data_IF_663603033428
#
_entry.id   IF_663603033428
#
_cell.length_a   1.000
_cell.length_b   1.000
_cell.length_c   1.000
_cell.angle_alpha   90.00
_cell.angle_beta   90.00
_cell.angle_gamma   90.00
#
_symmetry.space_group_name_H-M   'P 1'
#
loop_
_entity.id
_entity.type
_entity.pdbx_description
1 polymer ?
#
# COMPACT_ATOMS: atom_id res chain seq x y z
N UNK A 1 -43.53 -15.51 -14.11
CA UNK A 1 -44.15 -13.93 -14.25
C UNK A 1 -44.20 -13.30 -15.63
N UNK A 2 -43.10 -13.41 -16.17
CA UNK A 2 -43.03 -12.69 -17.73
C UNK A 2 -43.16 -13.26 -18.68
N UNK A 3 -43.44 -15.15 -18.66
CA UNK A 3 -44.45 -15.91 -19.52
C UNK A 3 -45.57 -15.48 -19.92
N UNK A 4 -46.31 -14.93 -18.21
CA UNK A 4 -47.68 -15.29 -18.27
C UNK A 4 -48.58 -13.69 -18.70
N UNK A 5 -47.31 -12.55 -17.56
CA UNK A 5 -48.11 -11.32 -18.04
C UNK A 5 -46.57 -10.30 -17.51
N UNK A 6 -46.16 -9.76 -18.70
CA UNK A 6 -45.09 -8.75 -18.73
C UNK A 6 -45.36 -7.33 -18.06
N UNK A 7 -46.56 -7.16 -18.32
CA UNK A 7 -47.25 -5.40 -17.64
C UNK A 7 -47.00 -6.10 -15.69
N UNK A 8 -47.85 -6.85 -15.85
CA UNK A 8 -48.43 -7.40 -13.91
C UNK A 8 -47.11 -7.61 -13.05
N UNK A 9 -46.34 -8.41 -14.26
CA UNK A 9 -45.08 -8.64 -13.34
C UNK A 9 -43.72 -7.67 -13.01
N UNK A 10 -43.93 -6.59 -14.24
CA UNK A 10 -43.12 -5.33 -13.76
C UNK A 10 -43.84 -4.59 -12.45
N UNK A 11 -45.41 -4.70 -12.35
CA UNK A 11 -45.73 -3.77 -11.73
C UNK A 11 -44.97 -4.48 -9.91
N UNK A 12 -45.33 -6.04 -10.16
CA UNK A 12 -45.28 -6.71 -9.03
C UNK A 12 -43.79 -6.27 -8.52
N UNK A 13 -42.48 -6.86 -9.68
CA UNK A 13 -41.21 -6.48 -8.86
C UNK A 13 -40.91 -4.56 -8.54
N UNK A 14 -41.73 -3.98 -9.60
CA UNK A 14 -41.88 -2.10 -9.06
C UNK A 14 -41.86 -1.80 -7.30
N UNK A 15 -43.26 -3.41 -7.16
CA UNK A 15 -43.81 -2.80 -5.55
C UNK A 15 -42.50 -3.28 -4.76
N UNK A 16 -42.08 -4.54 -5.08
CA UNK A 16 -41.37 -5.50 -4.10
C UNK A 16 -40.17 -4.69 -3.95
N UNK A 17 -39.71 -3.89 -4.74
CA UNK A 17 -38.74 -3.00 -4.80
C UNK A 17 -38.88 -1.88 -4.12
N UNK A 18 -39.62 -1.09 -4.12
CA UNK A 18 -39.83 0.15 -3.12
C UNK A 18 -40.46 0.06 -1.70
N UNK A 19 -40.68 -1.50 -1.59
CA UNK A 19 -40.83 -1.69 -0.10
C UNK A 19 -39.61 -2.18 0.06
N UNK A 20 -38.80 -2.69 -0.55
CA UNK A 20 -37.30 -3.00 0.12
C UNK A 20 -36.43 -1.95 0.09
N UNK A 21 -36.65 -1.06 -0.67
CA UNK A 21 -35.95 0.42 -0.35
C UNK A 21 -36.46 1.18 0.98
N UNK A 22 -37.61 0.96 0.86
CA UNK A 22 -38.44 1.51 2.06
C UNK A 22 -37.64 1.17 3.66
N UNK A 23 -37.73 -0.12 3.73
CA UNK A 23 -37.04 -1.05 4.90
C UNK A 23 -35.80 -0.68 5.17
N UNK A 24 -35.49 -0.41 3.99
CA UNK A 24 -33.62 -0.44 4.42
C UNK A 24 -33.43 1.11 4.67
N UNK A 25 -33.73 2.04 4.35
CA UNK A 25 -34.20 3.50 4.50
C UNK A 25 -34.53 3.70 6.11
N UNK A 26 -35.90 2.71 6.49
CA UNK A 26 -35.94 3.09 7.81
C UNK A 26 -35.48 2.44 8.68
N UNK A 27 -34.54 1.29 8.49
CA UNK A 27 -33.31 0.90 8.99
C UNK A 27 -32.75 1.92 9.56
N UNK A 28 -31.90 2.64 8.51
CA UNK A 28 -30.81 3.20 8.46
C UNK A 28 -31.06 4.15 9.16
N UNK A 29 -32.55 4.99 9.27
CA UNK A 29 -32.77 6.62 9.87
C UNK A 29 -33.03 5.82 11.32
N UNK A 30 -33.29 4.41 11.73
CA UNK A 30 -33.53 4.09 13.01
C UNK A 30 -31.99 3.99 13.87
N UNK A 31 -30.94 3.31 13.51
CA UNK A 31 -29.57 3.30 13.48
C UNK A 31 -29.00 4.61 13.68
N UNK A 32 -29.35 5.09 13.00
CA UNK A 32 -28.46 6.80 12.72
C UNK A 32 -28.58 7.93 12.58
N UNK A 33 -29.62 8.07 13.06
CA UNK A 33 -30.80 9.30 12.83
C UNK A 33 -30.97 9.69 11.54
N UNK A 34 -30.00 9.37 10.34
CA UNK A 34 -30.88 10.27 9.30
C UNK A 34 -30.47 8.64 7.94
N UNK A 35 -31.67 8.60 7.62
CA UNK A 35 -31.48 7.70 6.72
C UNK A 35 -30.64 7.24 5.39
N UNK A 36 -30.37 8.71 4.67
CA UNK A 36 -29.08 8.55 3.34
C UNK A 36 -28.20 8.69 4.05
N UNK A 37 -28.15 9.17 4.72
CA UNK A 37 -26.27 9.14 5.67
C UNK A 37 -26.45 7.81 6.22
N UNK A 38 -26.92 7.28 6.91
CA UNK A 38 -26.93 5.87 7.27
C UNK A 38 -27.04 5.07 6.26
N UNK A 39 -27.82 4.99 5.00
CA UNK A 39 -27.08 3.68 4.38
C UNK A 39 -25.70 4.12 3.67
N UNK A 40 -25.22 5.08 3.42
CA UNK A 40 -23.87 5.20 3.24
C UNK A 40 -23.02 4.65 3.73
N UNK A 41 -23.48 5.08 5.21
CA UNK A 41 -22.18 4.46 6.49
C UNK A 41 -21.99 2.89 6.48
N UNK A 42 -23.43 2.39 6.29
CA UNK A 42 -23.98 1.29 6.51
C UNK A 42 -22.98 0.16 5.09
N UNK A 43 -23.17 0.80 4.20
CA UNK A 43 -22.29 0.62 2.75
C UNK A 43 -20.69 0.40 2.88
N UNK A 44 -20.33 1.45 3.77
CA UNK A 44 -19.03 1.78 3.63
C UNK A 44 -18.35 0.71 5.01
N UNK A 45 -19.41 0.94 6.18
CA UNK A 45 -18.60 -0.63 7.34
C UNK A 45 -18.97 -1.87 6.16
N UNK A 46 -19.79 -2.24 5.64
CA UNK A 46 -20.09 -3.54 5.22
C UNK A 46 -18.81 -3.66 3.83
N UNK A 47 -18.80 -2.91 3.04
CA UNK A 47 -17.55 -2.63 2.60
C UNK A 47 -16.07 -2.83 2.96
N UNK A 48 -15.35 -2.39 4.16
CA UNK A 48 -14.52 -2.44 4.75
C UNK A 48 -14.28 -3.57 5.81
N UNK A 49 -15.13 -4.58 6.30
CA UNK A 49 -15.48 -5.67 6.38
C UNK A 49 -15.00 -6.41 5.87
N UNK A 50 -15.37 -6.34 4.45
CA UNK A 50 -15.06 -7.48 3.37
C UNK A 50 -13.76 -7.30 2.81
N UNK A 51 -13.43 -6.03 3.18
CA UNK A 51 -11.63 -5.88 2.70
C UNK A 51 -10.68 -6.52 3.47
N UNK A 52 -11.15 -6.45 4.50
CA UNK A 52 -10.16 -7.60 5.82
C UNK A 52 -10.91 -8.85 5.58
N UNK A 53 -11.08 -9.55 4.51
CA UNK A 53 -11.26 -10.61 4.05
C UNK A 53 -10.61 -11.40 3.44
N UNK A 54 -8.89 -11.86 3.80
CA UNK A 54 -8.40 -12.18 2.74
C UNK A 54 -6.64 -11.84 2.35
N UNK A 55 -5.35 -12.22 2.89
CA UNK A 55 -4.65 -11.64 2.40
C UNK A 55 -4.28 -10.55 0.67
N UNK A 56 -3.91 -9.90 0.76
CA UNK A 56 -4.00 -9.30 -0.56
C UNK A 56 -3.11 -10.28 -1.66
N UNK A 57 -3.45 -10.27 -2.77
CA UNK A 57 -2.36 -11.07 -3.56
C UNK A 57 -1.84 -9.96 -3.96
N UNK A 58 -0.30 -10.47 -4.22
CA UNK A 58 0.73 -10.22 -4.59
C UNK A 58 0.68 -8.89 -5.90
N UNK A 59 0.64 -9.96 -6.66
CA UNK A 59 -0.04 -8.95 -8.06
C UNK A 59 -0.45 -7.87 -8.65
N UNK A 60 -1.62 -8.00 -7.41
CA UNK A 60 -3.00 -6.76 -7.71
C UNK A 60 -2.42 -5.32 -6.75
N UNK A 61 -0.92 -5.66 -6.63
CA UNK A 61 -0.72 -4.64 -5.78
C UNK A 61 -0.72 -2.78 -6.60
N UNK A 62 -1.57 -2.02 -5.72
CA UNK A 62 -1.39 -0.67 -6.37
C UNK A 62 -0.99 0.21 -4.68
N UNK A 63 -0.46 1.44 -5.12
CA UNK A 63 -0.19 2.01 -4.30
C UNK A 63 -1.58 2.93 -3.65
N UNK A 64 -1.47 2.85 -2.56
CA UNK A 64 -2.60 3.89 -1.55
C UNK A 64 -1.50 4.85 -1.02
N UNK A 65 -1.91 5.54 -1.47
CA UNK A 65 -1.25 6.71 -0.92
C UNK A 65 -1.06 7.63 0.04
N UNK A 66 -0.30 7.51 1.31
CA UNK A 66 -0.45 8.45 2.14
C UNK A 66 0.47 10.10 1.98
N UNK A 67 0.47 10.73 1.75
CA UNK A 67 1.03 12.55 1.52
C UNK A 67 1.63 13.33 3.03
N UNK A 68 2.56 13.10 3.08
CA UNK A 68 3.47 13.92 4.41
C UNK A 68 3.50 15.02 3.92
N UNK A 69 2.72 16.12 3.87
CA UNK A 69 2.58 17.74 3.96
C UNK A 69 3.95 18.22 5.12
N UNK A 70 4.41 18.78 4.92
CA UNK A 70 5.19 19.85 5.23
C UNK A 70 4.32 21.58 5.02
N UNK A 71 4.18 21.99 6.51
CA UNK A 71 3.25 23.26 6.37
C UNK A 71 4.06 24.22 6.85
N UNK A 72 4.21 25.48 6.15
CA UNK A 72 4.64 26.85 6.52
C UNK A 72 4.19 27.30 7.56
N UNK A 73 4.50 28.45 8.95
CA UNK A 73 4.26 29.13 9.69
C UNK A 73 2.87 29.94 9.25
N UNK A 74 2.27 30.00 8.29
CA UNK A 74 1.01 30.42 7.82
C UNK A 74 -0.07 29.18 7.86
N UNK A 75 0.43 27.96 8.13
CA UNK A 75 -0.66 26.22 7.73
C UNK A 75 -0.62 26.39 6.28
N UNK A 76 -0.53 27.02 5.83
CA UNK A 76 -0.18 26.43 4.03
C UNK A 76 0.74 25.23 3.67
N UNK A 77 0.27 24.55 3.35
CA UNK A 77 1.24 23.79 2.16
C UNK A 77 2.73 24.12 1.61
N UNK A 78 3.80 23.72 2.52
CA UNK A 78 4.70 24.26 1.77
C UNK A 78 5.31 23.87 0.16
N UNK A 79 4.76 22.77 0.04
CA UNK A 79 5.02 21.91 -1.81
C UNK A 79 3.48 21.35 -2.05
N UNK A 80 2.67 22.24 -2.39
CA UNK A 80 1.60 21.99 -2.95
C UNK A 80 1.43 21.13 -4.35
N UNK A 81 2.28 21.15 -4.90
CA UNK A 81 2.43 19.99 -6.12
C UNK A 81 3.16 18.64 -5.67
N UNK A 82 3.16 18.62 -4.33
CA UNK A 82 3.00 16.96 -4.00
C UNK A 82 1.93 16.24 -4.00
N UNK A 83 0.76 17.20 -3.65
CA UNK A 83 -0.46 16.11 -3.32
C UNK A 83 -0.98 16.24 -4.95
N UNK A 84 -0.94 17.29 -5.88
CA UNK A 84 -1.09 17.01 -6.88
C UNK A 84 0.04 15.91 -8.04
N UNK A 85 1.14 16.16 -7.70
CA UNK A 85 1.72 14.40 -8.07
C UNK A 85 1.32 13.47 -7.89
N UNK A 86 0.78 12.87 -6.08
CA UNK A 86 0.31 11.67 -5.79
C UNK A 86 -1.16 11.94 -6.55
N UNK A 87 -1.87 12.62 -7.22
CA UNK A 87 -3.43 12.67 -8.06
C UNK A 87 -2.52 11.83 -9.53
N UNK A 88 -1.97 12.60 -10.08
CA UNK A 88 -1.38 12.22 -11.03
C UNK A 88 -1.10 10.48 -11.10
N UNK A 89 0.05 10.27 -9.82
CA UNK A 89 0.24 8.79 -10.00
C UNK A 89 -0.46 7.79 -9.88
N UNK A 90 -2.04 8.42 -9.21
CA UNK A 90 -2.86 7.33 -9.09
C UNK A 90 -4.14 8.00 -10.13
N UNK A 91 -4.34 8.23 -11.09
CA UNK A 91 -5.14 8.80 -12.23
C UNK A 91 -6.18 9.17 -11.58
N UNK A 92 -6.08 9.56 -10.41
CA UNK A 92 -7.70 10.19 -9.49
C UNK A 92 -8.20 8.41 -9.22
N UNK A 93 -7.71 7.02 -8.84
CA UNK A 93 -8.32 5.86 -8.79
C UNK A 93 -7.58 5.35 -7.43
N UNK A 94 -8.47 4.66 -6.64
CA UNK A 94 -8.24 4.47 -5.04
C UNK A 94 -7.76 5.26 -3.96
N UNK A 95 -7.05 5.22 -3.13
CA UNK A 95 -6.96 6.05 -1.82
C UNK A 95 -5.76 6.63 -1.99
N UNK A 96 -6.03 8.42 -1.49
CA UNK A 96 -4.99 8.99 -1.25
C UNK A 96 -5.58 9.87 -0.28
N UNK A 97 -4.58 9.75 1.33
CA UNK A 97 -4.70 10.44 2.34
C UNK A 97 -3.62 11.52 2.72
N UNK A 98 -4.00 13.07 2.50
CA UNK A 98 -2.59 14.21 2.80
C UNK A 98 -2.52 14.18 4.36
N UNK A 99 -1.94 14.04 4.85
CA UNK A 99 -1.59 14.25 6.52
C UNK A 99 -0.57 15.60 6.61
N UNK A 100 -0.85 16.83 7.31
CA UNK A 100 0.31 17.38 8.19
C UNK A 100 0.16 17.26 9.50
N UNK A 101 1.50 17.79 10.17
CA UNK A 101 1.99 17.65 11.62
C UNK A 101 2.21 18.96 12.07
N UNK A 102 1.28 19.62 13.08
CA UNK A 102 1.26 21.30 13.65
C UNK A 102 2.04 20.75 14.96
N UNK A 103 3.13 21.49 15.32
CA UNK A 103 4.15 21.11 16.36
C UNK A 103 3.36 21.69 17.11
N UNK A 104 2.97 21.33 18.41
CA UNK A 104 2.22 21.60 20.00
C UNK A 104 1.71 21.17 20.54
N UNK A 105 0.52 21.89 21.37
CA UNK A 105 -0.28 20.80 22.27
C UNK A 105 -1.22 20.73 21.88
N UNK A 106 -2.52 20.25 21.39
CA UNK A 106 -3.57 20.28 20.60
C UNK A 106 -4.68 20.88 21.46
N UNK A 107 -4.56 20.83 22.96
CA UNK A 107 -5.79 21.85 23.66
C UNK A 107 -5.46 23.23 23.67
N UNK A 108 -4.00 23.41 23.12
CA UNK A 108 -4.00 24.96 22.79
C UNK A 108 -4.18 25.51 21.12
N UNK A 109 -4.00 24.31 20.44
CA UNK A 109 -3.81 24.43 18.94
C UNK A 109 -4.95 23.78 18.06
N UNK A 110 -5.56 23.62 18.77
CA UNK A 110 -7.34 22.69 18.08
C UNK A 110 -7.52 23.65 16.85
N UNK A 111 -7.56 24.98 17.38
CA UNK A 111 -8.38 26.01 16.27
C UNK A 111 -7.38 26.30 14.97
N UNK A 112 -5.66 26.00 15.41
CA UNK A 112 -5.08 26.15 14.29
C UNK A 112 -5.50 24.59 12.88
N UNK A 113 -5.49 23.82 13.88
CA UNK A 113 -5.51 22.59 13.56
C UNK A 113 -6.65 22.21 12.52
N UNK A 114 -7.76 22.92 12.98
CA UNK A 114 -9.25 22.73 12.04
C UNK A 114 -8.73 23.94 10.74
N UNK A 115 -7.99 25.05 11.38
CA UNK A 115 -8.03 25.88 10.02
C UNK A 115 -7.03 25.25 8.87
N UNK A 116 -6.04 24.82 9.63
CA UNK A 116 -5.06 23.93 8.64
C UNK A 116 -5.58 22.89 7.88
N UNK A 117 -6.48 21.87 8.08
CA UNK A 117 -7.23 21.14 7.47
C UNK A 117 -8.51 21.67 6.98
N UNK A 118 -8.97 22.70 6.88
CA UNK A 118 -9.77 23.32 5.64
C UNK A 118 -9.20 24.16 4.64
N UNK A 119 -7.99 24.66 5.01
CA UNK A 119 -6.48 25.19 3.83
C UNK A 119 -6.79 24.18 2.63
N UNK A 120 -5.66 22.73 3.43
CA UNK A 120 -5.52 21.64 2.92
C UNK A 120 -6.76 21.26 1.79
N UNK A 121 -7.76 21.31 2.73
CA UNK A 121 -9.22 20.61 2.04
C UNK A 121 -9.41 21.28 0.69
N UNK A 122 -9.50 22.52 0.94
CA UNK A 122 -9.07 23.46 -0.17
C UNK A 122 -8.47 23.60 -1.19
N UNK A 123 -7.32 23.33 -0.58
CA UNK A 123 -6.26 23.10 -2.24
C UNK A 123 -6.18 21.76 -2.86
N UNK A 124 -6.36 20.58 -1.93
CA UNK A 124 -6.96 19.47 -2.61
C UNK A 124 -8.28 19.59 -3.39
N UNK A 125 -9.41 20.23 -3.01
CA UNK A 125 -10.35 20.27 -3.91
C UNK A 125 -10.02 21.04 -5.73
N UNK A 126 -9.43 22.30 -5.16
CA UNK A 126 -8.69 22.74 -5.79
C UNK A 126 -7.87 22.53 -6.97
N UNK A 127 -6.92 21.20 -6.77
CA UNK A 127 -6.03 20.81 -7.31
C UNK A 127 -7.18 19.65 -8.44
N UNK A 128 -8.59 18.85 -8.06
CA UNK A 128 -9.42 18.33 -8.39
C UNK A 128 -8.93 17.04 -8.06
N UNK A 129 -7.92 16.96 -6.64
CA UNK A 129 -7.79 15.73 -6.26
C UNK A 129 -8.83 14.82 -5.53
N UNK A 130 -8.75 13.30 -5.62
CA UNK A 130 -10.02 12.85 -4.58
C UNK A 130 -8.99 12.58 -3.53
N UNK A 131 -9.36 12.66 -2.36
CA UNK A 131 -8.46 11.94 -1.28
C UNK A 131 -8.89 12.77 -0.40
N UNK A 132 -8.55 12.58 0.77
CA UNK A 132 -8.98 12.97 2.56
C UNK A 132 -7.74 13.81 3.07
N UNK A 133 -7.88 14.66 4.35
CA UNK A 133 -7.19 15.44 4.83
C UNK A 133 -7.44 14.60 6.12
N UNK A 134 -6.08 14.69 6.74
CA UNK A 134 -6.14 14.82 8.26
C UNK A 134 -5.12 15.78 8.87
N UNK A 135 -4.78 16.50 10.05
CA UNK A 135 -3.88 17.30 10.48
C UNK A 135 -3.81 16.93 11.91
N UNK A 136 -2.84 16.53 12.08
CA UNK A 136 -2.23 16.03 13.11
C UNK A 136 -1.57 17.00 14.32
N UNK A 137 -1.75 17.39 15.06
CA UNK A 137 -1.08 18.41 16.55
C UNK A 137 -0.20 16.94 17.72
N UNK A 138 1.46 17.46 17.52
CA UNK A 138 2.11 16.70 18.51
C UNK A 138 3.09 17.68 18.76
N UNK A 139 3.74 17.18 20.48
CA UNK A 139 4.92 17.75 20.64
C UNK A 139 6.22 17.92 19.53
N UNK A 140 6.73 16.28 19.25
CA UNK A 140 7.69 15.96 18.33
C UNK A 140 6.62 15.88 16.94
N UNK A 141 7.14 16.77 15.83
CA UNK A 141 7.17 16.07 14.38
C UNK A 141 7.93 14.77 13.99
N UNK A 142 8.89 14.20 14.55
CA UNK A 142 8.86 12.54 14.35
C UNK A 142 8.13 12.03 14.48
N UNK A 143 7.86 11.71 15.88
CA UNK A 143 6.74 10.73 16.98
C UNK A 143 5.40 11.19 15.99
N UNK A 144 4.81 12.46 15.83
CA UNK A 144 3.56 12.78 15.03
C UNK A 144 3.57 11.76 13.71
N UNK A 145 4.68 12.20 12.90
CA UNK A 145 4.58 11.19 11.66
C UNK A 145 4.32 9.95 11.57
N UNK A 146 5.78 9.46 13.21
CA UNK A 146 5.41 7.96 13.44
C UNK A 146 4.22 6.94 13.86
N UNK A 147 3.24 8.17 14.19
CA UNK A 147 2.18 7.62 14.40
C UNK A 147 0.86 7.55 13.29
N UNK A 148 1.12 8.63 12.31
CA UNK A 148 0.40 8.95 11.32
C UNK A 148 0.57 7.55 10.50
N UNK A 149 1.82 7.44 10.31
CA UNK A 149 2.32 5.77 9.56
C UNK A 149 1.88 4.85 9.62
N UNK A 150 1.78 4.73 11.27
CA UNK A 150 1.20 3.38 11.64
C UNK A 150 -0.16 3.63 11.73
N UNK A 151 -1.22 4.32 12.15
CA UNK A 151 -2.48 4.30 12.43
C UNK A 151 -3.70 5.09 11.43
N UNK A 152 -2.92 5.62 10.28
CA UNK A 152 -3.52 6.37 9.44
C UNK A 152 -4.12 5.11 8.92
N UNK A 153 -5.88 5.71 8.39
CA UNK A 153 -6.84 3.76 7.82
C UNK A 153 -7.53 4.05 8.28
N UNK A 154 -8.29 3.09 7.96
CA UNK A 154 -9.70 2.03 8.87
C UNK A 154 -9.93 0.86 8.41
N UNK A 155 -9.46 -0.18 8.90
CA UNK A 155 -10.05 -1.61 8.77
C UNK A 155 -9.07 -2.14 7.54
N UNK A 156 -9.36 -2.72 6.16
CA UNK A 156 -8.53 -3.02 5.08
C UNK A 156 -8.60 -2.21 4.52
N UNK A 157 -8.95 -0.45 4.46
CA UNK A 157 -8.93 0.56 3.69
C UNK A 157 -7.39 1.39 4.33
N UNK A 158 -6.44 1.20 4.04
CA UNK A 158 -5.08 1.46 4.58
C UNK A 158 -3.98 1.31 3.82
N UNK A 159 -3.41 3.14 3.65
CA UNK A 159 -2.12 3.21 2.94
C UNK A 159 -0.95 2.06 2.94
N UNK A 160 -0.39 2.05 1.71
CA UNK A 160 0.85 1.04 1.37
C UNK A 160 2.03 1.95 0.60
N UNK A 161 1.82 3.23 0.42
CA UNK A 161 3.07 4.12 -0.20
C UNK A 161 2.80 5.06 0.55
N UNK A 162 4.14 5.43 1.27
CA UNK A 162 4.35 7.11 1.73
C UNK A 162 4.85 8.12 0.52
N UNK A 163 4.48 9.26 0.27
CA UNK A 163 5.06 9.82 0.10
C UNK A 163 5.51 11.21 0.96
N UNK A 164 6.89 11.77 0.51
CA UNK A 164 7.69 12.44 1.61
C UNK A 164 8.40 13.55 0.92
N UNK A 165 8.22 14.58 1.21
CA UNK A 165 8.93 15.63 0.24
C UNK A 165 10.61 15.80 0.56
N UNK A 166 11.28 16.00 -0.41
CA UNK A 166 12.87 15.93 -0.33
C UNK A 166 13.26 17.64 0.80
N UNK A 167 14.11 17.33 2.12
CA UNK A 167 14.80 18.23 2.43
C UNK A 167 15.74 19.22 2.47
N UNK A 168 15.26 20.39 1.24
CA UNK A 168 16.13 21.02 1.06
C UNK A 168 16.61 22.01 1.65
N UNK A 169 17.89 22.51 1.34
CA UNK A 169 18.72 23.48 2.28
C UNK A 169 19.74 22.35 3.40
N UNK A 170 18.97 21.25 3.47
CA UNK A 170 19.68 19.98 4.72
C UNK A 170 20.97 20.33 5.66
N UNK A 171 21.79 20.69 4.20
CA UNK A 171 23.48 20.90 4.75
C UNK A 171 23.88 22.77 4.97
N UNK A 172 22.88 23.01 4.55
CA UNK A 172 23.36 24.78 5.20
C UNK A 172 22.13 25.35 5.90
N UNK A 173 21.22 24.46 6.47
CA UNK A 173 20.35 24.81 7.85
C UNK A 173 21.17 24.46 8.85
N UNK A 174 20.63 26.02 9.73
CA UNK A 174 21.23 25.90 11.00
C UNK A 174 20.22 24.97 11.97
N UNK A 175 18.94 24.62 11.17
CA UNK A 175 18.09 23.78 12.12
C UNK A 175 18.62 22.23 11.78
N UNK A 176 19.72 21.81 12.25
CA UNK A 176 20.12 20.15 12.26
C UNK A 176 18.42 19.01 12.65
N UNK A 177 17.40 19.97 12.62
CA UNK A 177 16.39 18.78 13.16
C UNK A 177 15.74 18.31 11.78
N UNK A 178 15.54 19.10 10.53
CA UNK A 178 15.09 18.61 9.39
C UNK A 178 15.47 17.40 8.85
N UNK A 179 16.64 17.46 8.71
CA UNK A 179 17.41 16.02 8.19
C UNK A 179 17.13 15.06 9.20
N UNK A 180 17.13 15.00 10.20
CA UNK A 180 16.73 14.24 11.28
C UNK A 180 15.37 13.74 11.20
N UNK A 181 14.38 14.36 11.05
CA UNK A 181 12.98 13.96 11.06
C UNK A 181 12.95 13.06 9.90
N UNK A 182 13.91 13.47 8.70
CA UNK A 182 13.32 13.18 7.33
C UNK A 182 13.94 11.66 7.58
N UNK A 183 15.19 11.42 8.01
CA UNK A 183 15.50 9.98 7.88
C UNK A 183 15.05 9.30 9.04
N UNK A 184 14.25 9.51 10.10
CA UNK A 184 13.08 8.84 11.23
C UNK A 184 11.68 8.57 10.28
N UNK A 185 11.24 9.54 9.66
CA UNK A 185 10.44 9.40 8.73
C UNK A 185 10.72 8.19 8.05
N UNK A 186 12.12 8.10 7.00
CA UNK A 186 12.33 6.79 6.23
C UNK A 186 12.66 5.71 7.14
N UNK A 187 13.01 5.35 8.37
CA UNK A 187 12.93 4.69 9.14
C UNK A 187 11.59 4.04 9.43
N UNK A 188 10.90 4.99 10.12
CA UNK A 188 8.86 4.49 10.44
C UNK A 188 8.54 3.49 9.14
N UNK A 189 8.97 4.15 7.99
CA UNK A 189 8.07 3.81 6.83
C UNK A 189 8.42 2.57 6.17
N UNK A 190 10.07 2.48 6.45
CA UNK A 190 10.53 0.88 6.34
C UNK A 190 9.97 0.14 7.60
N UNK A 191 10.51 0.19 8.43
CA UNK A 191 9.65 -0.93 10.19
C UNK A 191 8.05 -0.94 9.46
N UNK A 192 7.53 -0.17 9.15
CA UNK A 192 5.58 -0.40 8.60
C UNK A 192 5.75 -1.11 7.27
N UNK A 193 6.85 -1.38 6.85
CA UNK A 193 6.90 -2.20 5.49
C UNK A 193 5.91 -1.58 4.26
N UNK A 194 5.84 -0.17 4.14
CA UNK A 194 5.31 0.39 3.29
C UNK A 194 6.11 1.12 2.01
N UNK A 195 6.20 0.82 0.97
CA UNK A 195 6.61 2.50 -0.40
C UNK A 195 6.78 2.83 0.10
N UNK A 196 8.07 3.85 0.00
CA UNK A 196 8.83 5.24 0.08
C UNK A 196 8.88 5.50 -1.42
N UNK A 197 8.26 6.93 -1.49
CA UNK A 197 8.36 7.56 -2.86
C UNK A 197 8.81 8.94 -2.39
N UNK A 198 10.12 9.68 -2.61
CA UNK A 198 10.56 10.54 -2.58
C UNK A 198 11.02 11.94 -3.52
N UNK A 199 9.90 12.66 -3.98
CA UNK A 199 10.17 13.55 -4.97
C UNK A 199 10.76 14.59 -4.87
N UNK A 200 11.83 14.63 -5.54
CA UNK A 200 13.40 15.59 -5.72
C UNK A 200 12.73 16.63 -6.57
N UNK A 201 12.87 17.92 -5.91
CA UNK A 201 12.90 18.76 -7.16
C UNK A 201 10.96 19.12 -7.91
N UNK A 202 10.19 18.90 -6.45
CA UNK A 202 8.58 18.90 -6.73
C UNK A 202 8.48 20.41 -7.32
N UNK A 203 8.99 21.31 -7.07
CA UNK A 203 8.79 23.03 -7.49
C UNK A 203 8.41 22.77 -9.05
N UNK A 204 9.15 21.91 -10.01
CA UNK A 204 9.93 21.78 -10.85
C UNK A 204 8.32 20.76 -11.73
N UNK A 205 7.46 20.12 -10.72
CA UNK A 205 6.48 19.15 -11.44
C UNK A 205 5.37 19.94 -12.12
N UNK A 206 5.08 19.32 -12.77
CA UNK A 206 4.15 20.18 -14.11
C UNK A 206 2.50 20.39 -13.05
N UNK A 207 2.07 20.89 -13.52
CA UNK A 207 0.44 20.97 -12.65
C UNK A 207 -0.13 19.92 -13.65
N UNK A 208 -1.77 19.53 -12.67
CA UNK A 208 -2.35 18.41 -13.69
C UNK A 208 -3.15 18.77 -14.68
N UNK A 209 -3.39 20.13 -14.85
CA UNK A 209 -4.04 20.96 -16.30
C UNK A 209 -2.56 20.62 -17.33
N UNK A 210 -1.47 20.59 -17.40
CA UNK A 210 -0.65 20.56 -18.11
C UNK A 210 -0.27 19.06 -18.84
N UNK A 211 0.07 19.00 -19.77
CA UNK A 211 0.84 18.22 -21.28
C UNK A 211 2.32 18.55 -21.05
N UNK A 212 2.86 17.60 -20.93
CA UNK A 212 4.39 17.06 -20.99
C UNK A 212 4.55 16.30 -22.12
N UNK A 213 5.82 17.06 -22.69
CA UNK A 213 6.52 16.05 -24.10
C UNK A 213 7.87 15.54 -23.40
N UNK A 214 8.53 14.57 -23.83
CA UNK A 214 9.93 14.27 -23.13
C UNK A 214 9.94 12.59 -23.06
N UNK A 215 10.78 12.47 -22.33
CA UNK A 215 11.54 11.37 -21.39
C UNK A 215 10.78 11.06 -19.78
N UNK A 216 10.43 9.63 -20.19
CA UNK A 216 10.59 9.27 -18.39
C UNK A 216 11.77 8.14 -18.45
N UNK A 217 12.76 8.45 -17.80
CA UNK A 217 13.72 7.37 -17.62
C UNK A 217 13.95 6.38 -15.94
N UNK A 218 13.87 5.28 -16.27
CA UNK A 218 13.87 4.67 -15.33
C UNK A 218 15.36 4.07 -15.42
N UNK A 219 16.05 4.64 -14.14
CA UNK A 219 17.15 3.70 -13.44
C UNK A 219 16.84 2.46 -12.57
N UNK A 220 16.90 1.54 -13.29
CA UNK A 220 16.62 0.18 -12.48
C UNK A 220 18.26 -0.20 -12.08
N UNK A 221 18.28 -0.21 -10.88
CA UNK A 221 20.05 -0.35 -10.24
C UNK A 221 19.52 -1.47 -9.12
N UNK A 222 18.27 -1.59 -8.76
CA UNK A 222 18.40 -2.44 -7.23
C UNK A 222 16.71 -3.43 -7.58
N UNK A 223 16.98 -4.10 -6.49
CA UNK A 223 15.38 -4.71 -6.67
C UNK A 223 14.81 -4.62 -5.72
N UNK A 224 13.63 -3.88 -6.36
CA UNK A 224 12.18 -3.22 -5.91
C UNK A 224 11.16 -4.43 -6.16
N UNK A 225 11.21 -5.44 -6.93
CA UNK A 225 9.90 -6.01 -6.70
C UNK A 225 9.07 -5.64 -7.92
N UNK A 226 9.43 -4.82 -9.02
CA UNK A 226 8.86 -3.97 -10.12
C UNK A 226 7.86 -3.08 -10.22
N UNK A 227 8.33 -2.28 -8.82
CA UNK A 227 7.38 -0.93 -8.52
C UNK A 227 7.63 0.09 -9.44
N UNK A 228 9.34 0.18 -9.74
CA UNK A 228 9.83 1.16 -10.87
C UNK A 228 9.19 0.82 -12.40
N UNK A 229 8.89 0.00 -12.44
CA UNK A 229 7.66 -0.25 -13.49
C UNK A 229 6.14 -0.31 -13.43
N UNK A 230 6.13 -0.18 -12.47
CA UNK A 230 4.59 -0.11 -12.52
C UNK A 230 4.46 1.43 -12.02
N UNK A 231 5.18 2.34 -11.74
CA UNK A 231 4.88 3.81 -11.41
C UNK A 231 4.90 4.05 -12.53
N UNK A 232 5.83 4.55 -12.97
CA UNK A 232 5.51 4.94 -14.89
C UNK A 232 4.41 4.60 -16.07
N UNK A 233 4.47 3.09 -15.65
CA UNK A 233 3.05 2.75 -16.24
C UNK A 233 2.25 3.45 -15.81
N UNK A 234 1.60 3.40 -14.54
CA UNK A 234 0.69 4.31 -13.79
C UNK A 234 0.61 5.73 -14.01
N UNK A 235 1.97 6.51 -14.00
CA UNK A 235 1.91 7.86 -14.35
C UNK A 235 2.07 8.24 -15.70
N UNK A 236 1.76 7.57 -17.01
CA UNK A 236 1.59 7.54 -18.38
C UNK A 236 0.42 7.20 -18.88
N UNK A 237 -0.90 6.79 -17.96
CA UNK A 237 -1.91 6.35 -17.54
C UNK A 237 -2.85 7.93 -17.93
N UNK A 238 -2.12 9.22 -16.84
CA UNK A 238 -1.98 10.47 -16.66
C UNK A 238 -2.35 11.43 -17.81
N UNK A 239 -3.04 12.44 -18.20
CA UNK A 239 -3.12 13.28 -19.06
C UNK A 239 -2.05 14.07 -19.78
N UNK A 240 -1.15 14.56 -18.58
CA UNK A 240 -0.24 14.94 -18.44
C UNK A 240 1.17 14.83 -18.81
N UNK A 241 1.54 13.22 -18.26
CA UNK A 241 2.26 12.17 -19.13
C UNK A 241 2.51 11.07 -19.81
N UNK A 242 1.45 11.50 -20.60
CA UNK A 242 0.71 10.64 -21.25
C UNK A 242 1.40 10.28 -22.85
N UNK A 243 2.06 11.08 -23.24
CA UNK A 243 2.62 11.48 -24.52
C UNK A 243 4.19 11.39 -24.12
N UNK A 244 4.67 10.75 -23.02
CA UNK A 244 6.08 10.97 -22.68
C UNK A 244 6.82 9.31 -23.22
N UNK A 245 8.26 9.31 -23.71
CA UNK A 245 8.39 8.31 -23.79
C UNK A 245 8.72 7.46 -22.88
N UNK A 246 9.43 5.99 -22.52
CA UNK A 246 9.38 5.59 -21.53
C UNK A 246 10.78 4.88 -22.26
N UNK A 247 12.33 5.33 -21.09
CA UNK A 247 13.51 4.53 -21.09
C UNK A 247 13.78 3.94 -20.24
N UNK A 248 13.96 2.62 -20.19
CA UNK A 248 14.52 1.86 -19.23
C UNK A 248 16.35 1.60 -19.10
N UNK A 249 16.60 2.19 -18.33
CA UNK A 249 18.09 1.92 -18.10
C UNK A 249 18.46 0.75 -16.89
N UNK A 250 19.13 -0.07 -17.39
CA UNK A 250 19.54 -1.61 -16.31
C UNK A 250 21.16 -1.63 -16.10
N UNK A 251 21.36 -1.67 -14.66
CA UNK A 251 23.04 -1.67 -14.81
C UNK A 251 23.54 -3.01 -14.96
N UNK A 252 24.55 -3.37 -15.48
CA UNK A 252 25.14 -4.48 -15.64
C UNK A 252 26.49 -5.11 -15.26
N UNK A 253 26.79 -5.52 -14.79
CA UNK A 253 28.45 -5.86 -14.12
C UNK A 253 29.14 -6.19 -15.53
N UNK A 254 30.53 -6.20 -15.75
CA UNK A 254 31.55 -6.62 -16.55
C UNK A 254 31.20 -8.26 -16.73
N UNK A 255 31.10 -8.63 -15.82
CA UNK A 255 30.84 -10.57 -15.72
C UNK A 255 29.47 -10.57 -16.30
N UNK A 256 28.59 -10.18 -16.43
CA UNK A 256 27.01 -10.52 -16.99
C UNK A 256 26.86 -10.08 -18.46
N UNK A 257 26.03 -11.39 -18.93
CA UNK A 257 25.55 -11.00 -20.11
C UNK A 257 24.80 -10.06 -20.53
N UNK A 258 25.06 -8.83 -20.72
CA UNK A 258 24.37 -7.42 -21.13
C UNK A 258 23.45 -7.42 -22.37
N UNK A 259 23.49 -8.42 -23.27
CA UNK A 259 23.12 -8.43 -24.41
C UNK A 259 21.97 -9.30 -24.13
N UNK A 260 21.80 -10.46 -23.13
CA UNK A 260 21.01 -11.34 -23.03
C UNK A 260 20.38 -10.67 -22.00
N UNK A 261 20.55 -10.02 -21.14
CA UNK A 261 19.66 -9.29 -20.56
C UNK A 261 18.89 -8.05 -20.80
N UNK A 262 19.69 -7.22 -22.07
CA UNK A 262 18.27 -6.79 -23.56
C UNK A 262 16.74 -7.30 -23.75
N UNK A 263 17.55 -8.62 -23.85
CA UNK A 263 17.04 -9.45 -25.03
C UNK A 263 16.35 -9.70 -24.30
N UNK A 264 16.21 -10.44 -22.49
CA UNK A 264 14.96 -10.77 -22.02
C UNK A 264 13.95 -9.97 -21.55
N UNK A 265 14.68 -9.03 -20.97
CA UNK A 265 13.93 -7.54 -20.59
C UNK A 265 13.43 -7.07 -21.57
N UNK A 266 13.63 -7.09 -22.98
CA UNK A 266 12.47 -6.80 -24.09
C UNK A 266 10.98 -7.59 -24.11
N UNK A 267 11.63 -8.93 -24.16
CA UNK A 267 10.17 -10.02 -24.11
C UNK A 267 10.12 -9.86 -23.01
N UNK A 268 10.37 -9.72 -22.15
CA UNK A 268 9.35 -9.40 -20.51
C UNK A 268 8.08 -8.12 -20.76
N UNK A 269 8.62 -7.07 -21.28
CA UNK A 269 8.02 -5.95 -21.39
C UNK A 269 7.05 -5.85 -22.52
N UNK A 270 7.38 -6.57 -23.51
CA UNK A 270 6.15 -7.18 -24.76
C UNK A 270 5.09 -7.86 -24.07
N UNK A 271 4.97 -8.97 -22.75
CA UNK A 271 4.49 -9.61 -22.45
C UNK A 271 3.65 -9.10 -21.72
N UNK A 272 4.10 -7.76 -20.86
CA UNK A 272 3.51 -6.96 -20.14
C UNK A 272 2.76 -5.72 -20.39
N UNK A 273 2.97 -5.55 -22.37
CA UNK A 273 2.83 -5.02 -23.20
C UNK A 273 2.92 -3.06 -22.91
N UNK A 274 3.70 -2.99 -22.20
CA UNK A 274 4.66 -1.98 -21.58
C UNK A 274 5.70 -1.70 -22.75
N UNK A 275 5.49 -0.64 -23.30
CA UNK A 275 5.90 0.51 -24.79
C UNK A 275 7.13 0.93 -24.24
N UNK A 276 8.50 0.88 -23.98
CA UNK A 276 9.43 1.14 -23.49
C UNK A 276 11.08 0.98 -24.42
N UNK A 277 11.85 1.76 -24.61
CA UNK A 277 13.68 1.71 -25.03
C UNK A 277 14.13 1.20 -23.80
N UNK A 278 14.89 0.09 -24.17
CA UNK A 278 15.98 -0.51 -23.02
C UNK A 278 17.76 -0.62 -23.25
N UNK A 279 17.82 -0.25 -22.69
CA UNK A 279 19.36 0.13 -22.62
C UNK A 279 20.04 0.05 -21.39
N UNK A 280 20.96 -0.77 -21.38
CA UNK A 280 22.22 -1.70 -20.92
C UNK A 280 23.25 -1.41 -20.51
N UNK A 281 23.99 -0.43 -19.29
CA UNK A 281 24.95 -0.28 -18.80
C UNK A 281 25.48 -0.49 -18.54
N UNK A 282 26.69 -0.99 -18.25
CA UNK A 282 27.59 -1.33 -17.76
C UNK A 282 28.48 -0.59 -17.00
N UNK A 283 29.12 -1.12 -15.85
CA UNK A 283 28.92 -0.14 -14.40
C UNK A 283 30.02 -0.97 -14.06
N UNK A 284 31.31 -0.75 -13.50
CA UNK A 284 32.17 -1.25 -12.29
C UNK A 284 31.65 -1.87 -11.14
N UNK A 285 31.71 -2.52 -10.26
CA UNK A 285 31.50 -3.22 -8.33
C UNK A 285 31.55 -2.17 -7.84
N UNK A 286 32.69 -1.03 -7.95
CA UNK A 286 33.10 -0.42 -7.00
C UNK A 286 32.12 0.76 -7.25
N UNK A 287 31.23 1.44 -8.30
CA UNK A 287 30.56 2.30 -8.20
C UNK A 287 29.00 2.43 -7.76
N UNK A 288 28.82 0.74 -7.49
CA UNK A 288 27.34 -0.04 -7.57
C UNK A 288 27.49 -0.58 -6.02
N UNK A 289 29.09 -0.64 -5.54
CA UNK A 289 29.09 -1.00 -4.35
C UNK A 289 28.05 -1.08 -3.07
N UNK A 290 27.43 -0.35 -2.70
CA UNK A 290 26.61 0.48 -2.14
C UNK A 290 25.05 -0.31 -2.27
N UNK A 291 25.14 -1.00 -3.50
CA UNK A 291 23.48 -1.51 -3.67
C UNK A 291 24.08 -3.12 -4.26
N UNK A 292 25.04 -3.73 -4.18
CA UNK A 292 25.17 -4.84 -4.53
C UNK A 292 25.51 -6.05 -3.16
N UNK A 293 25.80 -5.20 -1.91
CA UNK A 293 25.81 -6.23 -0.88
C UNK A 293 24.25 -5.95 -0.37
N UNK A 294 23.76 -5.50 -0.12
CA UNK A 294 22.43 -5.24 0.49
C UNK A 294 21.19 -6.53 -0.64
N UNK A 295 21.54 -6.44 -1.99
CA UNK A 295 21.04 -7.18 -2.89
C UNK A 295 20.94 -9.02 -2.72
N UNK A 296 22.00 -9.11 -2.33
CA UNK A 296 22.70 -10.89 -2.23
C UNK A 296 21.59 -11.34 -0.86
N UNK A 297 21.98 -10.65 0.26
CA UNK A 297 20.99 -10.79 1.36
C UNK A 297 19.52 -10.92 1.35
N UNK A 298 19.24 -9.74 0.66
CA UNK A 298 17.77 -9.67 0.43
C UNK A 298 16.83 -10.52 -0.57
N UNK A 299 17.96 -10.65 -1.67
CA UNK A 299 17.21 -11.80 -2.63
C UNK A 299 17.12 -13.35 -1.95
N UNK A 300 17.93 -13.56 -0.90
CA UNK A 300 17.57 -14.68 -0.65
C UNK A 300 16.72 -15.11 0.51
N UNK A 301 16.24 -14.44 1.34
CA UNK A 301 14.94 -14.21 1.98
C UNK A 301 13.52 -13.51 1.46
N UNK A 302 13.89 -13.24 -0.14
CA UNK A 302 12.63 -12.90 -0.95
C UNK A 302 13.03 -14.23 -1.58
N UNK A 303 13.61 -15.15 -1.94
CA UNK A 303 13.15 -16.14 -2.68
C UNK A 303 13.16 -17.50 -1.55
N UNK A 304 12.95 -17.52 -0.40
CA UNK A 304 11.98 -18.20 0.85
C UNK A 304 11.17 -17.67 0.68
N UNK A 305 10.52 -16.36 1.14
CA UNK A 305 8.66 -15.82 0.46
C UNK A 305 8.28 -16.17 -0.09
N UNK A 306 8.79 -16.38 -1.73
CA UNK A 306 8.26 -16.67 -2.79
C UNK A 306 8.25 -18.34 -2.73
N UNK A 307 8.99 -19.01 -2.23
CA UNK A 307 8.60 -20.77 -2.31
C UNK A 307 7.33 -20.64 -1.18
N UNK A 308 7.36 -20.26 0.02
CA UNK A 308 6.12 -20.16 0.57
C UNK A 308 4.90 -19.43 0.39
N UNK A 309 4.98 -18.53 -1.02
CA UNK A 309 3.73 -18.36 -1.60
C UNK A 309 3.35 -19.56 -2.63
N UNK A 310 3.85 -20.57 -3.10
CA UNK A 310 3.65 -21.32 -3.97
C UNK A 310 3.27 -21.07 -5.59
N UNK A 311 3.54 -19.87 -5.62
CA UNK A 311 3.71 -19.02 -7.43
C UNK A 311 4.06 -20.69 -8.08
N UNK A 312 3.09 -21.22 -8.97
CA UNK A 312 3.25 -21.52 -9.98
C UNK A 312 4.35 -20.98 -11.57
N UNK A 313 4.78 -21.67 -11.79
CA UNK A 313 6.26 -21.30 -13.13
C UNK A 313 5.97 -20.38 -13.85
N UNK A 314 4.88 -20.37 -14.38
CA UNK A 314 3.91 -19.25 -15.53
C UNK A 314 3.86 -17.99 -14.04
N UNK A 315 3.73 -17.90 -13.06
CA UNK A 315 3.33 -16.78 -12.05
C UNK A 315 4.75 -16.54 -11.63
N UNK A 316 5.87 -17.27 -11.49
CA UNK A 316 7.14 -16.48 -11.32
C UNK A 316 7.75 -15.92 -12.13
N UNK A 317 7.60 -16.35 -13.38
CA UNK A 317 7.92 -15.83 -14.76
C UNK A 317 7.21 -14.21 -14.81
N UNK A 318 6.28 -14.16 -14.27
CA UNK A 318 5.55 -12.36 -14.14
C UNK A 318 6.35 -11.59 -13.18
N UNK A 319 7.60 -11.69 -12.59
CA UNK A 319 8.06 -10.97 -11.59
C UNK A 319 9.25 -10.38 -12.22
N UNK A 320 9.53 -9.66 -12.89
CA UNK A 320 10.84 -9.22 -13.46
C UNK A 320 11.52 -9.12 -13.20
N UNK A 321 11.76 -9.26 -11.75
CA UNK A 321 13.21 -9.16 -10.89
C UNK A 321 13.80 -10.52 -11.06
N UNK A 322 12.88 -11.57 -11.39
CA UNK A 322 13.18 -13.00 -11.50
C UNK A 322 14.36 -13.14 -12.81
N UNK A 323 13.86 -12.47 -13.93
CA UNK A 323 14.58 -12.00 -15.27
C UNK A 323 15.78 -11.76 -15.08
N UNK A 324 16.59 -10.82 -14.20
CA UNK A 324 17.30 -9.90 -13.89
C UNK A 324 18.57 -10.62 -13.00
N UNK A 325 17.94 -11.42 -12.07
CA UNK A 325 18.29 -12.48 -11.11
C UNK A 325 18.78 -13.79 -11.66
N UNK A 326 18.40 -13.69 -12.54
CA UNK A 326 18.95 -15.13 -13.75
C UNK A 326 20.23 -15.22 -14.12
N UNK A 327 20.29 -13.82 -14.46
CA UNK A 327 21.16 -13.29 -15.33
C UNK A 327 22.80 -12.64 -14.58
N UNK A 328 22.59 -12.34 -13.39
CA UNK A 328 23.60 -12.29 -12.33
C UNK A 328 23.86 -13.40 -11.92
N UNK A 329 25.50 -14.35 -12.20
CA UNK A 329 26.07 -15.00 -11.70
C UNK A 329 26.24 -14.59 -9.76
N UNK A 330 25.25 -15.24 -9.08
CA UNK A 330 25.46 -15.70 -8.33
C UNK A 330 26.66 -16.76 -8.24
N UNK A 331 28.48 -16.34 -8.06
CA UNK A 331 29.01 -16.80 -7.61
C UNK A 331 28.80 -17.42 -6.28
N UNK A 332 28.36 -18.67 -5.74
CA UNK A 332 28.51 -19.67 -5.01
C UNK A 332 29.76 -19.19 -4.13
N UNK A 333 30.35 -18.15 -3.63
CA UNK A 333 31.44 -17.92 -3.17
C UNK A 333 30.81 -17.94 -1.56
N UNK A 334 30.66 -19.14 -0.94
CA UNK A 334 30.37 -19.13 0.59
C UNK A 334 30.51 -18.49 1.45
N UNK A 335 30.49 -17.54 1.81
CA UNK A 335 31.07 -16.23 3.01
C UNK A 335 30.05 -17.07 4.31
N UNK A 336 31.46 -17.71 4.64
CA UNK A 336 31.26 -18.16 6.16
C UNK A 336 30.46 -17.01 7.02
N UNK A 337 29.99 -16.73 7.20
CA UNK A 337 29.08 -15.83 8.59
C UNK A 337 28.10 -17.13 8.83
N UNK A 338 28.81 -17.70 10.39
CA UNK A 338 28.24 -18.28 11.24
C UNK A 338 27.01 -17.11 11.49
N UNK A 339 26.14 -17.79 12.32
CA UNK A 339 24.96 -17.12 12.41
C UNK A 339 25.00 -17.11 14.02
N UNK A 340 25.20 -16.08 14.71
CA UNK A 340 24.50 -16.44 16.32
C UNK A 340 23.05 -16.06 16.16
N UNK A 341 22.02 -17.40 16.71
CA UNK A 341 21.02 -17.25 17.11
C UNK A 341 20.88 -16.80 18.46
N UNK A 342 20.34 -15.59 18.90
CA UNK A 342 19.88 -14.88 20.06
C UNK A 342 19.31 -15.94 20.90
N UNK A 343 19.65 -16.30 21.91
CA UNK A 343 19.41 -16.86 22.96
C UNK A 343 17.59 -16.87 22.99
N UNK A 344 17.21 -17.71 23.21
CA UNK A 344 16.21 -17.16 23.74
C UNK A 344 16.00 -18.33 25.75
N UNK A 345 16.46 -17.19 26.40
CA UNK A 345 16.67 -17.45 27.60
C UNK A 345 15.22 -16.68 28.63
N UNK A 346 14.69 -17.40 28.48
CA UNK A 346 13.46 -17.27 29.62
C UNK A 346 11.91 -18.11 29.42
N UNK A 347 12.07 -19.59 29.55
CA UNK A 347 11.12 -19.57 30.06
C UNK A 347 11.41 -20.95 31.28
N UNK A 348 10.94 -20.59 32.30
CA UNK A 348 11.04 -21.46 33.82
C UNK A 348 10.95 -22.78 33.99
N UNK A 349 11.39 -23.61 34.42
CA UNK A 349 11.76 -24.37 35.81
C UNK A 349 10.31 -24.93 35.43
N UNK A 350 10.42 -26.43 35.14
CA UNK A 350 9.81 -27.65 35.92
C UNK A 350 10.61 -28.63 35.93
N UNK A 351 11.24 -29.11 36.97
CA UNK A 351 11.78 -30.33 38.07
C UNK A 351 12.10 -31.41 36.77
N UNK A 352 13.53 -31.61 37.34
CA UNK A 352 13.93 -33.21 37.98
C UNK A 352 13.75 -34.49 36.76
N UNK A 353 14.76 -35.48 36.28
CA UNK A 353 15.46 -36.25 37.06
C UNK A 353 16.51 -37.19 36.30
N UNK A 354 17.82 -37.12 36.71
CA UNK A 354 18.64 -38.54 36.53
C UNK A 354 19.08 -38.98 34.75
N UNK A 355 19.99 -39.42 34.50
CA UNK A 355 21.17 -39.21 35.28
C UNK A 355 22.66 -39.88 33.90
N UNK A 356 23.45 -39.94 34.07
CA UNK A 356 24.81 -40.47 33.70
C UNK A 356 25.41 -41.13 32.77
N UNK A 357 26.63 -40.67 32.63
CA UNK A 357 27.44 -41.74 31.50
C UNK A 357 27.76 -41.08 30.19
N UNK A 358 28.86 -40.82 29.91
CA UNK A 358 30.01 -41.87 29.91
C UNK A 358 31.20 -41.51 28.15
N UNK A 359 32.46 -40.93 28.49
CA UNK A 359 32.96 -41.15 27.92
C UNK A 359 33.47 -41.25 25.89
N UNK A 360 34.47 -40.04 26.12
CA UNK A 360 35.72 -40.28 25.28
C UNK A 360 35.78 -41.47 23.83
N UNK A 361 36.34 -40.26 22.93
CA UNK A 361 37.69 -41.03 21.85
C UNK A 361 37.73 -41.70 20.81
N UNK A 362 38.00 -42.16 20.17
CA UNK A 362 39.34 -41.44 19.30
C UNK A 362 39.68 -41.49 18.07
N UNK A 363 40.25 -40.84 17.50
CA UNK A 363 41.13 -41.29 16.05
C UNK A 363 40.38 -41.97 15.19
N UNK A 364 40.49 -41.13 13.96
CA UNK A 364 41.59 -41.16 13.09
C UNK A 364 41.69 -42.28 11.68
N UNK A 365 42.20 -41.64 10.31
CA UNK A 365 42.81 -42.01 9.27
C UNK A 365 42.22 -42.66 8.17
N UNK A 366 42.60 -42.14 7.08
CA UNK A 366 43.32 -43.13 5.64
C UNK A 366 42.32 -43.32 4.79
N UNK A 367 41.95 -43.56 3.31
CA UNK A 367 43.63 -42.37 2.27
C UNK A 367 42.42 -43.26 1.34
N UNK A 368 42.72 -42.66 0.31
CA UNK A 368 43.13 -43.25 -1.53
C UNK A 368 41.62 -43.74 -1.84
N UNK A 369 40.95 -42.56 -3.11
CA UNK A 369 41.26 -42.90 -4.04
C UNK A 369 40.39 -44.07 -5.12
N UNK A 370 40.04 -43.83 -6.43
CA UNK A 370 39.73 -44.40 -7.49
C UNK A 370 38.65 -44.04 -8.61
N UNK A 371 39.03 -43.19 -9.33
CA UNK A 371 39.04 -43.46 -10.61
C UNK A 371 37.65 -44.47 -11.20
N UNK A 372 36.82 -43.29 -11.67
CA UNK A 372 37.15 -43.67 -13.40
C UNK A 372 36.51 -44.85 -13.64
N UNK A 373 34.98 -44.50 -14.74
CA UNK A 373 35.24 -44.98 -16.07
C UNK A 373 33.29 -45.06 -16.68
N UNK A 374 33.77 -44.33 -17.84
CA UNK A 374 32.25 -44.36 -18.83
C UNK A 374 31.81 -45.57 -19.29
N UNK A 375 30.25 -44.92 -19.56
CA UNK A 375 29.79 -45.37 -21.08
C UNK A 375 28.97 -45.54 -21.21
N UNK A 376 28.58 -44.50 -22.63
CA UNK A 376 27.50 -43.97 -23.72
C UNK A 376 26.59 -45.58 -24.09
N UNK A 377 25.58 -45.45 -24.19
CA UNK A 377 24.66 -45.63 -25.55
C UNK A 377 23.23 -45.55 -25.94
N UNK A 378 23.30 -45.31 -27.09
CA UNK A 378 22.21 -44.84 -28.06
C UNK A 378 20.48 -45.68 -27.90
N UNK A 379 19.80 -45.25 -28.53
CA UNK A 379 18.64 -45.92 -29.44
C UNK A 379 17.46 -45.81 -28.76
N UNK A 380 16.20 -45.96 -29.17
CA UNK A 380 15.57 -45.34 -30.58
C UNK A 380 14.25 -45.05 -30.75
N UNK A 381 13.34 -45.00 -31.65
CA UNK A 381 11.97 -44.83 -32.27
C UNK A 381 11.13 -45.25 -30.98
N UNK A 382 9.73 -44.52 -31.37
CA UNK A 382 8.79 -45.06 -32.44
C UNK A 382 7.59 -43.98 -32.03
N UNK A 383 6.84 -43.46 -33.20
CA UNK A 383 5.96 -42.87 -33.69
C UNK A 383 4.18 -43.86 -32.99
N UNK A 384 3.00 -43.23 -32.84
CA UNK A 384 2.02 -42.72 -33.59
C UNK A 384 0.65 -42.18 -32.83
N UNK A 385 -0.32 -41.57 -33.36
CA UNK A 385 -1.53 -40.73 -33.79
C UNK A 385 -2.78 -41.51 -32.87
N UNK A 386 -2.98 -40.56 -32.24
CA UNK A 386 -4.28 -40.07 -32.93
C UNK A 386 -5.11 -39.28 -32.14
N UNK A 387 -6.32 -38.71 -32.59
CA UNK A 387 -7.42 -37.98 -32.27
C UNK A 387 -8.62 -38.50 -31.52
N UNK A 388 -8.71 -37.63 -30.80
CA UNK A 388 -11.06 -37.77 -30.71
C UNK A 388 -11.42 -37.19 -29.17
N UNK A 389 -12.32 -36.43 -29.82
CA UNK A 389 -13.31 -35.63 -28.90
C UNK A 389 -14.16 -36.33 -27.59
N UNK A 390 -14.30 -35.84 -26.78
CA UNK A 390 -15.62 -35.98 -26.19
C UNK A 390 -16.20 -35.39 -24.93
N UNK A 391 -17.00 -34.45 -24.34
CA UNK A 391 -17.95 -34.12 -22.98
C UNK A 391 -17.68 -34.18 -22.03
N UNK A 392 -18.82 -33.74 -21.60
CA UNK A 392 -18.69 -33.80 -19.52
C UNK A 392 -18.24 -34.02 -18.74
N UNK A 393 -18.93 -33.60 -17.41
CA UNK A 393 -20.21 -32.81 -16.77
C UNK A 393 -20.24 -31.79 -16.19
N UNK A 394 -21.15 -31.35 -15.92
CA UNK A 394 -21.48 -30.03 -14.41
C UNK A 394 -22.36 -31.20 -13.56
N UNK A 395 -21.37 -31.23 -12.28
CA UNK A 395 -22.35 -31.64 -11.04
C UNK A 395 -22.96 -30.86 -9.89
N UNK A 396 -23.82 -30.16 -9.83
CA UNK A 396 -24.37 -29.43 -8.62
C UNK A 396 -24.56 -30.19 -7.66
N UNK A 397 -23.74 -29.80 -6.08
CA UNK A 397 -24.43 -30.45 -4.52
C UNK A 397 -24.75 -29.30 -3.70
N UNK A 398 -26.04 -28.56 -3.61
CA UNK A 398 -26.53 -28.23 -2.78
C UNK A 398 -26.42 -29.12 -1.10
N UNK A 399 -25.92 -28.71 -0.41
CA UNK A 399 -26.39 -29.08 1.33
C UNK A 399 -26.59 -27.97 2.23
N UNK A 400 -27.47 -27.30 2.60
CA UNK A 400 -28.74 -27.59 4.17
C UNK A 400 -27.64 -26.41 5.56
N UNK A 401 -28.74 -26.07 5.49
CA UNK A 401 -28.97 -24.49 7.42
C UNK A 401 -29.45 -25.98 8.19
N UNK A 402 -28.71 -25.96 9.33
CA UNK A 402 -29.71 -26.23 10.13
C UNK A 402 -30.56 -25.01 11.03
N UNK A 403 -31.51 -25.60 11.69
CA UNK A 403 -32.55 -24.41 12.62
C UNK A 403 -33.04 -24.58 13.90
N UNK A 404 -32.49 -23.61 14.87
CA UNK A 404 -33.08 -23.40 16.01
C UNK A 404 -33.16 -24.04 17.26
N UNK A 405 -32.63 -23.53 18.36
CA UNK A 405 -32.71 -23.92 19.63
C UNK A 405 -32.91 -22.70 20.61
N UNK A 406 -34.23 -22.70 20.75
CA UNK A 406 -34.28 -21.49 22.10
C UNK A 406 -34.41 -21.89 23.49
N UNK A 407 -33.89 -21.64 24.40
CA UNK A 407 -34.94 -21.05 25.50
C UNK A 407 -35.04 -20.21 26.31
N UNK A 408 -36.89 -20.34 26.86
CA UNK A 408 -37.44 -19.62 27.70
C UNK A 408 -36.18 -18.98 28.70
N UNK A 409 -36.62 -18.08 29.56
CA UNK A 409 -36.67 -18.06 30.99
C UNK A 409 -36.89 -16.25 30.95
N UNK A 410 -37.90 -16.35 32.41
CA UNK A 410 -39.19 -14.91 32.68
C UNK A 410 -38.53 -13.99 33.54
N UNK A 411 -39.17 -12.93 33.46
CA UNK A 411 -38.99 -11.82 34.54
C UNK A 411 -38.16 -11.38 34.76
N UNK A 412 -37.58 -9.49 34.81
CA UNK A 412 -37.45 -8.89 35.73
C UNK A 412 -38.06 -7.40 34.98
N UNK A 413 -39.28 -6.87 35.64
CA UNK A 413 -39.52 -5.74 35.62
C UNK A 413 -38.73 -4.33 35.96
N UNK A 414 -38.29 -3.21 35.49
CA UNK A 414 -38.08 -2.50 36.12
C UNK A 414 -38.23 -1.06 35.06
N UNK A 415 -38.81 0.15 35.46
CA UNK A 415 -39.17 0.95 35.15
C UNK A 415 -37.98 1.97 34.97
N UNK A 416 -37.86 2.75 34.07
CA UNK A 416 -36.94 4.05 33.99
C UNK A 416 -37.65 4.90 33.28
N UNK A 417 -38.37 6.08 33.79
CA UNK A 417 -39.22 7.39 33.62
C UNK A 417 -37.90 8.54 33.02
N UNK A 418 -38.20 8.56 32.05
CA UNK A 418 -37.79 9.94 31.19
C UNK A 418 -38.24 11.22 32.24
N UNK A 419 -37.38 12.16 32.57
CA UNK A 419 -37.52 13.38 33.11
C UNK A 419 -37.76 14.65 31.37
N UNK A 420 -39.35 14.86 31.49
CA UNK A 420 -39.46 15.81 30.76
C UNK A 420 -38.56 17.43 31.57
N UNK A 421 -38.23 18.69 30.72
CA UNK A 421 -37.97 19.60 30.95
C UNK A 421 -38.72 20.48 30.91
N UNK A 422 -39.02 21.30 31.96
CA UNK A 422 -39.95 22.20 31.97
C UNK A 422 -40.00 23.84 31.27
N UNK A 423 -40.93 24.09 30.71
CA UNK A 423 -40.93 25.47 30.01
C UNK A 423 -41.66 26.51 30.46
N UNK A 424 -41.30 27.56 29.59
CA UNK A 424 -41.63 28.95 30.38
C UNK A 424 -40.67 30.10 30.81
N UNK A 425 -39.60 31.12 30.59
CA UNK A 425 -40.70 32.57 30.26
C UNK A 425 -39.88 32.75 28.89
N UNK A 426 -40.94 33.57 27.93
CA UNK A 426 -40.37 34.99 27.08
C UNK A 426 -40.53 36.04 27.77
N UNK A 427 -39.28 36.69 27.75
CA UNK A 427 -39.90 38.36 28.18
C UNK A 427 -39.07 38.78 26.36
N UNK A 428 -39.79 39.77 26.48
CA UNK A 428 -39.70 40.48 24.97
C UNK A 428 -39.67 42.12 25.28
N UNK A 429 -38.52 42.91 25.11
CA UNK A 429 -38.53 44.23 24.84
C UNK A 429 -37.41 44.65 24.70
N UNK A 430 -36.95 44.97 23.18
CA UNK A 430 -37.00 46.08 22.47
C UNK A 430 -36.18 47.22 22.81
N UNK A 431 -35.44 47.84 21.83
CA UNK A 431 -34.24 49.01 21.85
C UNK A 431 -33.84 50.13 22.07
N UNK A 432 -32.33 50.86 22.58
CA UNK A 432 -32.01 51.85 22.70
C UNK A 432 -30.81 52.03 21.42
N UNK A 433 -31.14 53.09 20.86
CA UNK A 433 -29.91 53.54 19.94
C UNK A 433 -29.08 54.42 20.91
N UNK A 434 -27.88 54.82 20.35
CA UNK A 434 -27.40 56.03 20.00
C UNK A 434 -25.68 55.57 19.65
N UNK A 435 -25.73 56.27 18.15
CA UNK A 435 -25.12 56.94 17.83
C UNK A 435 -23.59 57.60 18.07
N UNK A 436 -22.44 57.39 17.07
CA UNK A 436 -21.50 58.40 16.88
C UNK A 436 -20.17 57.43 16.95
N UNK A 437 -19.09 57.51 16.01
CA UNK A 437 -19.00 58.52 15.06
C UNK A 437 -17.96 58.26 14.16
N UNK A 438 -17.63 58.37 12.66
CA UNK A 438 -16.40 58.49 12.00
C UNK A 438 -15.47 59.83 11.91
N UNK A 439 -14.29 59.09 12.01
CA UNK A 439 -13.45 59.81 11.25
C UNK A 439 -11.80 59.43 10.92
N UNK A 440 -11.78 59.43 9.75
CA UNK A 440 -10.43 59.03 9.11
C UNK A 440 -9.21 60.23 9.06
N UNK A 441 -8.01 59.55 9.85
CA UNK A 441 -6.96 60.28 9.19
C UNK A 441 -5.51 59.72 9.46
N UNK A 442 -4.62 59.13 8.87
CA UNK A 442 -3.59 59.88 7.64
C UNK A 442 -2.98 58.24 7.29
#
# INVERSE_FOLDING_TARGET
MFMTSVLFALIAMGMALVIYKYIEYRGAEKEWGDGIRGLALSAARYSLLRLEEGPPHTKNWRPQILVLCKLNPDYKPKYKKLISFASQLKAGKGLTITVACIEGDYSKRSSDAVAAKEYLKKYIKDERVKGFVEVLCTKDTAEGLSHVIQTTGLGGMKPNTVILGWPYAWRNNVDRRTWHVFLQSVRHVSAAKMALLVPKGINFFPSTTEKIYGTIDVWWIVHDGGLLMLLPFLLKQCRTWRNCKLRIFTVAQMEDNSIQIKKDLKVFLYHLRIEAEVEVVEMNTSDISAYTYERTLMMEQRNQMLRELRLNKKESLGVVQTIVDHHHQVEKTATKVRFAEPNDDRKEDLFNHDTEDGDDADTANDISEEKNETESEKDKDTKENNASTTEIAQQDEEEKLPASNTPNNNHATTTTTTPTPPTAVKEKEKPEEKKGGYRPLE
#
